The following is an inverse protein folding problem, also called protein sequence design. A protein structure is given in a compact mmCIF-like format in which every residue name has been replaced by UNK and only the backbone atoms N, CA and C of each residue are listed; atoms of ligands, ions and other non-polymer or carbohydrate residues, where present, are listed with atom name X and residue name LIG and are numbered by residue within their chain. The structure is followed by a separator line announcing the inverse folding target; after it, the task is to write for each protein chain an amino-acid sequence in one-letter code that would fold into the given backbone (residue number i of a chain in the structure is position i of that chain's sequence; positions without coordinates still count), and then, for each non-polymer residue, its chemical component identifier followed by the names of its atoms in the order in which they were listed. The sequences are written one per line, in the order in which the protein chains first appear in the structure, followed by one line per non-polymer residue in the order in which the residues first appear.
data_IF_274288690551
#
_entry.id   IF_274288690551
#
_cell.length_a   1.000
_cell.length_b   1.000
_cell.length_c   1.000
_cell.angle_alpha   90.00
_cell.angle_beta   90.00
_cell.angle_gamma   90.00
#
_symmetry.space_group_name_H-M   'P 1'
#
loop_
_entity.id
_entity.type
_entity.pdbx_description
1 polymer ?
#
# COMPACT_ATOMS: atom_id res chain seq x y z
N UNK A 1 -32.90 -3.68 8.62
CA UNK A 1 -32.81 -2.90 7.41
C UNK A 1 -31.33 -3.21 6.60
N UNK A 2 -30.94 -3.28 5.51
CA UNK A 2 -29.55 -3.36 5.06
C UNK A 2 -29.26 -1.23 5.14
N UNK A 3 -27.75 -1.73 5.25
CA UNK A 3 -26.67 -0.12 5.52
C UNK A 3 -26.77 0.58 4.24
N UNK A 4 -27.50 1.93 4.04
CA UNK A 4 -27.07 2.29 2.89
C UNK A 4 -26.00 3.29 3.31
N UNK A 5 -24.91 2.34 3.33
CA UNK A 5 -24.04 2.82 2.76
C UNK A 5 -23.06 3.27 1.91
N UNK A 6 -23.12 5.29 1.68
CA UNK A 6 -23.11 5.93 0.64
C UNK A 6 -21.35 4.80 -0.03
N UNK A 7 -21.68 4.55 -1.16
CA UNK A 7 -20.66 3.60 -2.10
C UNK A 7 -19.96 5.06 -3.23
N UNK A 8 -18.98 4.78 -2.91
CA UNK A 8 -18.43 5.38 -4.34
C UNK A 8 -17.53 4.48 -5.46
N UNK A 9 -17.73 4.64 -6.82
CA UNK A 9 -17.15 3.56 -7.65
C UNK A 9 -15.87 4.06 -7.98
N UNK A 10 -14.95 3.28 -8.14
CA UNK A 10 -13.54 3.52 -8.31
C UNK A 10 -13.06 2.83 -9.70
N UNK A 11 -12.32 3.36 -10.53
CA UNK A 11 -12.23 3.13 -11.61
C UNK A 11 -10.74 2.90 -11.86
N UNK A 12 -10.26 1.93 -11.82
CA UNK A 12 -8.63 1.85 -11.74
C UNK A 12 -8.75 1.40 -13.53
N UNK A 13 -8.05 2.20 -14.75
CA UNK A 13 -8.01 1.82 -16.12
C UNK A 13 -6.41 1.66 -16.10
N UNK A 14 -6.62 0.78 -16.79
CA UNK A 14 -4.40 0.73 -17.77
C UNK A 14 -3.94 -0.17 -16.74
N UNK A 15 -4.34 -0.71 -15.90
CA UNK A 15 -3.67 -1.46 -14.17
C UNK A 15 -2.36 -2.29 -15.18
N UNK A 16 -1.18 -1.88 -15.24
CA UNK A 16 -0.05 -2.52 -15.38
C UNK A 16 -0.05 -4.15 -14.64
N UNK A 17 -0.32 -5.26 -15.23
CA UNK A 17 -0.22 -6.26 -14.31
C UNK A 17 0.99 -7.14 -13.78
N UNK A 18 1.88 -6.69 -14.17
CA UNK A 18 3.43 -7.20 -14.07
C UNK A 18 3.71 -5.98 -12.91
N UNK A 19 3.12 -4.91 -12.94
CA UNK A 19 4.32 -3.91 -11.84
C UNK A 19 3.01 -3.94 -10.80
N UNK A 20 2.03 -4.48 -10.98
CA UNK A 20 1.00 -4.76 -9.72
C UNK A 20 1.80 -5.98 -8.94
N UNK A 21 1.98 -6.66 -9.25
CA UNK A 21 2.27 -8.25 -8.93
C UNK A 21 3.51 -7.84 -8.45
N UNK A 22 4.73 -6.99 -8.54
CA UNK A 22 5.95 -6.74 -8.14
C UNK A 22 5.41 -5.71 -6.93
N UNK A 23 4.57 -4.89 -6.96
CA UNK A 23 4.26 -3.93 -5.99
C UNK A 23 3.48 -4.33 -4.72
N UNK A 24 2.93 -5.61 -5.12
CA UNK A 24 1.92 -6.46 -4.32
C UNK A 24 3.28 -7.08 -3.01
N UNK A 25 4.15 -7.71 -3.61
CA UNK A 25 5.40 -8.48 -3.52
C UNK A 25 6.36 -7.53 -2.67
N UNK A 26 6.90 -6.42 -2.77
CA UNK A 26 7.74 -4.79 -2.12
C UNK A 26 6.42 -4.95 -1.46
N UNK A 27 5.29 -5.08 -1.00
CA UNK A 27 4.10 -4.11 0.28
C UNK A 27 4.07 -5.41 1.10
N UNK A 28 4.46 -6.48 0.94
CA UNK A 28 4.57 -8.17 1.98
C UNK A 28 6.25 -7.69 2.64
N UNK A 29 6.30 -7.98 1.74
CA UNK A 29 8.36 -7.64 1.88
C UNK A 29 8.50 -6.64 3.25
N UNK A 30 7.66 -5.15 2.87
CA UNK A 30 7.99 -3.94 3.81
C UNK A 30 6.83 -4.64 5.39
N UNK A 31 6.08 -5.11 5.06
CA UNK A 31 5.04 -5.69 5.89
C UNK A 31 5.95 -6.42 7.10
N UNK A 32 6.62 -7.50 6.69
CA UNK A 32 7.23 -8.67 7.50
C UNK A 32 7.91 -8.16 8.51
N UNK A 33 8.69 -6.48 7.49
CA UNK A 33 10.40 -6.29 8.05
C UNK A 33 9.47 -5.02 9.17
N UNK A 34 8.46 -4.87 8.95
CA UNK A 34 7.86 -3.65 10.11
C UNK A 34 7.30 -4.58 11.30
N UNK A 35 6.92 -5.38 10.76
CA UNK A 35 6.42 -6.85 12.16
C UNK A 35 7.83 -7.31 12.78
N UNK A 36 8.98 -7.62 12.00
CA UNK A 36 10.37 -8.15 12.95
C UNK A 36 10.88 -6.62 13.64
N UNK A 37 10.56 -5.53 13.16
CA UNK A 37 11.26 -4.85 13.77
C UNK A 37 9.73 -4.26 15.51
N UNK A 38 9.13 -4.48 15.21
CA UNK A 38 7.89 -4.64 16.44
C UNK A 38 8.57 -5.72 17.92
N UNK A 39 8.67 -7.12 17.12
CA UNK A 39 9.00 -8.38 17.62
C UNK A 39 10.62 -7.90 18.48
N UNK A 40 11.74 -7.50 17.48
CA UNK A 40 12.59 -6.63 18.13
C UNK A 40 12.81 -5.44 19.59
N UNK A 41 12.13 -4.72 18.92
CA UNK A 41 11.76 -3.94 19.94
C UNK A 41 11.15 -4.14 21.47
N UNK A 42 10.37 -5.00 20.57
CA UNK A 42 9.92 -5.81 22.65
C UNK A 42 10.67 -6.72 23.48
N UNK A 43 11.43 -7.41 22.36
CA UNK A 43 12.41 -7.61 23.20
C UNK A 43 13.65 -6.74 23.52
N UNK A 44 14.35 -6.20 23.20
CA UNK A 44 15.39 -5.59 23.52
C UNK A 44 15.09 -4.34 24.94
N UNK A 45 13.46 -4.16 25.04
CA UNK A 45 13.05 -3.25 26.08
C UNK A 45 12.82 -4.45 27.69
N UNK A 46 13.46 -5.18 27.34
CA UNK A 46 13.77 -6.32 28.18
C UNK A 46 14.77 -6.37 28.25
N UNK A 47 15.90 -6.02 27.89
CA UNK A 47 17.90 -6.53 27.74
C UNK A 47 18.15 -5.22 28.02
N UNK A 48 18.02 -4.17 27.99
CA UNK A 48 18.32 -3.13 27.91
C UNK A 48 19.97 -2.77 26.91
N UNK A 49 19.22 -2.62 25.80
CA UNK A 49 20.46 -2.28 24.57
C UNK A 49 19.96 -0.79 23.91
N UNK A 50 21.08 -0.29 23.60
CA UNK A 50 21.32 1.37 23.18
C UNK A 50 20.75 0.89 22.29
N UNK A 51 21.07 0.50 20.92
CA UNK A 51 20.97 0.74 19.34
C UNK A 51 19.18 0.90 19.61
N UNK A 52 18.43 1.62 19.74
CA UNK A 52 16.68 1.58 19.60
C UNK A 52 16.53 2.38 18.44
N UNK A 53 15.31 1.69 17.84
CA UNK A 53 14.40 1.77 17.06
C UNK A 53 13.97 3.16 17.27
N UNK A 54 13.92 3.84 16.18
CA UNK A 54 12.76 5.18 16.23
C UNK A 54 11.70 4.62 16.25
N UNK A 55 10.92 5.41 17.71
CA UNK A 55 9.72 5.78 18.54
C UNK A 55 8.71 5.66 17.35
N UNK A 56 8.79 7.05 16.23
CA UNK A 56 7.80 6.75 14.87
C UNK A 56 8.14 6.11 13.90
N UNK A 57 9.29 5.06 14.13
CA UNK A 57 9.16 3.80 12.76
C UNK A 57 7.90 2.75 13.79
N UNK A 58 8.02 2.11 15.28
CA UNK A 58 7.36 1.47 15.92
C UNK A 58 6.18 1.77 15.46
N UNK A 59 5.57 3.37 15.52
CA UNK A 59 4.59 3.71 15.84
C UNK A 59 3.63 3.59 13.70
N UNK A 60 4.67 3.92 13.09
CA UNK A 60 4.86 3.44 11.46
C UNK A 60 4.16 2.14 11.55
N UNK A 61 4.73 1.14 12.02
CA UNK A 61 4.55 -0.57 12.14
C UNK A 61 3.16 -1.04 12.28
N UNK A 62 3.17 -0.53 13.97
CA UNK A 62 2.10 -0.50 14.48
C UNK A 62 0.36 0.10 13.43
N UNK A 63 0.39 0.73 12.97
CA UNK A 63 -0.43 1.54 11.83
C UNK A 63 -0.48 0.96 10.75
N UNK A 64 0.34 0.47 9.94
CA UNK A 64 0.55 0.40 8.75
C UNK A 64 -0.32 -1.33 8.98
N UNK A 65 0.38 -2.14 10.14
CA UNK A 65 -0.44 -3.92 10.04
C UNK A 65 -1.82 -3.82 10.08
N UNK A 66 -2.38 -2.43 10.82
CA UNK A 66 -4.14 -2.52 11.00
C UNK A 66 -4.72 -2.08 9.46
N UNK A 67 -4.16 -1.48 9.21
CA UNK A 67 -4.28 -0.10 7.80
C UNK A 67 -4.33 -1.52 6.67
N UNK A 68 -3.26 -2.14 6.17
CA UNK A 68 -3.04 -2.78 4.88
C UNK A 68 -3.08 -3.65 4.76
N UNK A 69 -3.81 -5.00 5.60
CA UNK A 69 -4.53 -6.10 5.74
C UNK A 69 -6.02 -5.72 4.71
N UNK A 70 -6.82 -4.13 5.82
CA UNK A 70 -7.66 -4.28 5.03
C UNK A 70 -8.08 -3.12 3.60
N UNK A 71 -6.89 -2.96 2.99
CA UNK A 71 -6.67 -2.52 1.97
C UNK A 71 -6.16 -3.48 0.50
N UNK A 72 -5.32 -4.63 1.22
CA UNK A 72 -4.66 -5.82 0.60
C UNK A 72 -5.71 -6.82 0.02
N UNK A 73 -7.24 -6.59 0.45
CA UNK A 73 -8.19 -8.16 -0.22
C UNK A 73 -8.92 -7.19 -1.07
N UNK A 74 -8.64 -6.85 -1.99
CA UNK A 74 -9.32 -6.54 -3.19
C UNK A 74 -8.82 -7.41 -4.74
N UNK A 75 -9.59 -6.95 -5.85
CA UNK A 75 -10.16 -8.31 -6.49
C UNK A 75 -8.55 -8.78 -7.13
N UNK A 76 -7.58 -9.61 -6.47
CA UNK A 76 -6.02 -10.15 -6.77
C UNK A 76 -6.70 -10.89 -7.71
N UNK A 77 -7.33 -12.18 -7.40
CA UNK A 77 -8.01 -13.00 -8.85
C UNK A 77 -8.13 -13.24 -10.02
N UNK A 78 -8.91 -11.58 -10.26
CA UNK A 78 -9.32 -11.31 -11.55
C UNK A 78 -7.66 -10.93 -12.54
N UNK A 79 -7.22 -9.93 -11.85
CA UNK A 79 -6.13 -9.33 -12.39
C UNK A 79 -4.50 -10.56 -12.60
N UNK A 80 -4.96 -11.59 -11.21
CA UNK A 80 -3.93 -13.00 -11.21
C UNK A 80 -3.96 -13.48 -12.05
N UNK A 81 -5.29 -13.56 -12.71
CA UNK A 81 -5.57 -14.67 -13.89
C UNK A 81 -5.71 -14.02 -15.30
N UNK A 82 -5.57 -12.63 -15.19
CA UNK A 82 -5.42 -12.16 -16.61
C UNK A 82 -3.62 -11.90 -16.57
N UNK A 83 -3.20 -11.57 -15.17
CA UNK A 83 -1.97 -12.40 -15.91
C UNK A 83 -1.10 -13.12 -15.92
N UNK A 84 -2.06 -14.27 -15.69
CA UNK A 84 -1.81 -16.26 -16.53
C UNK A 84 -2.14 -16.07 -18.05
N UNK A 85 -3.13 -15.32 -18.45
CA UNK A 85 -3.22 -15.08 -19.44
C UNK A 85 -2.42 -14.31 -20.61
N UNK A 86 -1.76 -14.03 -19.81
CA UNK A 86 -0.70 -12.82 -20.81
C UNK A 86 -1.19 -11.70 -21.18
N UNK A 87 -2.17 -11.28 -20.51
CA UNK A 87 -2.72 -10.07 -20.47
C UNK A 87 -1.61 -9.02 -19.94
N UNK A 88 -1.83 -7.47 -20.54
CA UNK A 88 -0.36 -6.67 -20.25
C UNK A 88 -0.65 -5.74 -19.10
N UNK A 89 -2.28 -5.07 -19.22
CA UNK A 89 -3.05 -3.96 -18.81
C UNK A 89 -4.01 -4.78 -18.62
N UNK A 90 -5.07 -4.08 -17.34
CA UNK A 90 -6.65 -4.68 -17.32
C UNK A 90 -7.48 -3.36 -16.24
N UNK A 91 -8.27 -2.86 -16.76
CA UNK A 91 -9.28 -2.15 -15.98
C UNK A 91 -10.24 -2.73 -14.99
N UNK A 92 -10.13 -2.43 -13.90
CA UNK A 92 -10.96 -3.03 -12.88
C UNK A 92 -11.80 -1.41 -11.88
N UNK A 93 -13.26 -1.99 -11.65
CA UNK A 93 -14.24 -1.11 -10.97
C UNK A 93 -14.30 -1.75 -9.53
N UNK A 94 -14.09 -0.73 -9.19
CA UNK A 94 -14.19 -1.37 -7.17
C UNK A 94 -15.22 -0.64 -6.72
N UNK A 95 -16.00 -0.89 -5.92
CA UNK A 95 -17.46 -0.05 -5.00
C UNK A 95 -16.91 -0.03 -3.90
N UNK A 96 -16.37 1.07 -2.90
CA UNK A 96 -16.08 1.16 -1.89
C UNK A 96 -16.91 2.70 -0.76
N UNK A 97 -16.94 2.42 0.15
CA UNK A 97 -17.55 3.23 1.39
C UNK A 97 -17.18 4.62 0.96
N UNK A 98 -17.67 5.55 0.42
CA UNK A 98 -17.06 7.36 0.54
C UNK A 98 -16.35 7.27 1.73
N UNK A 99 -16.26 6.76 2.83
CA UNK A 99 -15.78 6.93 4.14
C UNK A 99 -14.41 6.75 4.22
N UNK A 100 -13.81 5.58 3.19
CA UNK A 100 -12.70 5.08 3.23
C UNK A 100 -11.86 6.14 2.68
N UNK A 101 -11.99 7.22 1.86
CA UNK A 101 -11.37 8.43 1.60
C UNK A 101 -10.10 8.36 2.39
N UNK A 102 -10.23 9.08 3.75
CA UNK A 102 -8.86 9.40 4.92
C UNK A 102 -8.28 8.47 5.00
N UNK A 103 -8.89 6.87 4.73
CA UNK A 103 -8.10 5.48 4.91
C UNK A 103 -6.87 5.68 4.60
N UNK A 104 -7.32 6.12 3.03
CA UNK A 104 -6.12 5.83 2.31
C UNK A 104 -5.42 6.37 2.20
N UNK A 105 -5.63 7.75 2.58
CA UNK A 105 -4.80 8.76 2.37
C UNK A 105 -3.80 8.83 3.65
N UNK A 106 -4.29 7.94 4.67
CA UNK A 106 -3.11 7.73 5.57
C UNK A 106 -2.29 6.75 5.48
N UNK A 107 -3.15 5.35 4.30
CA UNK A 107 -2.45 4.48 4.10
C UNK A 107 -0.46 4.83 3.10
N UNK A 108 -1.08 5.53 2.10
CA UNK A 108 -0.31 6.39 1.23
C UNK A 108 0.75 6.57 2.17
N UNK A 109 0.38 7.72 3.28
CA UNK A 109 1.29 8.24 3.51
C UNK A 109 2.16 7.45 4.87
N UNK A 110 1.11 6.78 5.09
CA UNK A 110 2.53 5.42 5.78
C UNK A 110 3.65 4.54 5.15
N UNK A 111 3.21 4.48 3.68
CA UNK A 111 3.98 3.90 2.50
C UNK A 111 5.22 4.96 2.46
N UNK A 112 4.95 6.14 1.83
CA UNK A 112 5.92 6.99 1.69
C UNK A 112 7.01 7.11 2.80
N UNK A 113 6.71 7.39 4.17
CA UNK A 113 7.40 7.41 5.54
C UNK A 113 8.07 5.72 5.41
N UNK A 114 7.48 5.27 5.32
CA UNK A 114 8.47 3.74 5.71
C UNK A 114 9.22 3.73 4.41
N UNK A 115 8.79 4.21 3.15
CA UNK A 115 10.14 4.29 2.01
C UNK A 115 11.43 4.87 2.10
N UNK A 116 10.40 6.29 3.24
CA UNK A 116 12.28 7.21 3.69
C UNK A 116 13.02 6.27 4.24
N UNK A 117 12.02 5.72 5.43
CA UNK A 117 13.20 4.80 5.92
C UNK A 117 13.63 3.64 5.27
N UNK A 118 13.45 2.85 4.74
CA UNK A 118 14.42 1.98 4.05
C UNK A 118 15.71 3.08 3.44
N UNK A 119 15.34 4.10 2.39
CA UNK A 119 16.38 5.10 2.04
C UNK A 119 17.35 5.13 2.48
N UNK A 120 17.03 5.87 3.56
CA UNK A 120 18.32 6.39 4.84
C UNK A 120 19.05 4.70 5.20
N UNK A 121 18.77 3.78 5.02
CA UNK A 121 19.22 2.54 5.17
C UNK A 121 19.70 2.38 6.53
N UNK A 122 19.69 2.75 7.83
CA UNK A 122 19.75 2.91 9.32
C UNK A 122 18.85 1.78 9.92
N UNK A 123 17.65 1.47 9.46
CA UNK A 123 16.92 0.72 10.21
C UNK A 123 16.15 -0.77 9.77
N UNK A 124 15.92 -0.33 8.47
CA UNK A 124 15.29 -0.86 7.59
C UNK A 124 16.31 -1.81 6.47
N UNK A 125 16.22 -3.47 6.53
CA UNK A 125 17.25 -4.41 5.69
C UNK A 125 16.39 -4.36 4.27
N UNK A 126 15.15 -4.37 4.21
CA UNK A 126 13.93 -4.04 3.20
C UNK A 126 14.65 -2.58 2.14
N UNK A 127 15.23 -3.20 0.68
CA UNK A 127 15.36 -1.64 0.23
C UNK A 127 14.18 -1.12 -0.23
N UNK A 128 14.81 0.04 -0.51
CA UNK A 128 13.23 1.22 -0.40
C UNK A 128 12.35 0.82 -2.26
N UNK A 129 11.11 0.99 -2.38
CA UNK A 129 10.63 0.61 -3.52
C UNK A 129 10.84 0.90 -4.57
N UNK A 130 11.53 0.10 -5.64
CA UNK A 130 11.67 0.77 -6.73
C UNK A 130 10.99 1.38 -7.53
N UNK A 131 11.50 2.90 -7.96
CA UNK A 131 10.99 4.12 -8.51
C UNK A 131 9.29 4.06 -9.36
N UNK A 132 9.58 2.86 -10.05
CA UNK A 132 8.01 2.47 -11.17
C UNK A 132 6.90 1.93 -9.71
N UNK A 133 7.70 0.95 -8.99
CA UNK A 133 6.39 0.39 -8.26
C UNK A 133 6.11 1.78 -7.29
N UNK A 134 6.97 2.92 -6.55
CA UNK A 134 6.36 3.92 -6.19
C UNK A 134 5.30 4.83 -6.78
N UNK A 135 5.93 4.81 -7.95
CA UNK A 135 4.63 5.54 -9.01
C UNK A 135 3.62 5.08 -8.95
N UNK A 136 3.43 3.57 -9.26
CA UNK A 136 2.40 2.69 -9.40
C UNK A 136 1.13 3.08 -8.31
N UNK A 137 1.99 2.70 -6.97
CA UNK A 137 1.64 3.07 -5.69
C UNK A 137 0.78 4.00 -5.56
N UNK A 138 1.30 5.27 -5.59
CA UNK A 138 1.21 7.03 -5.36
C UNK A 138 -0.11 6.95 -6.55
N UNK A 139 -0.14 6.67 -8.18
CA UNK A 139 -1.16 6.31 -8.49
C UNK A 139 -2.12 5.79 -8.49
N UNK A 140 -2.49 4.41 -7.43
CA UNK A 140 -2.99 3.96 -7.35
C UNK A 140 -3.92 4.14 -6.14
N UNK A 141 -3.40 5.08 -4.58
CA UNK A 141 -4.01 5.49 -4.49
C UNK A 141 -4.70 6.84 -4.58
N UNK A 142 -4.31 7.58 -5.43
CA UNK A 142 -4.29 8.92 -6.14
C UNK A 142 -6.11 8.51 -6.41
N UNK A 143 -5.96 7.46 -7.55
CA UNK A 143 -7.00 7.31 -7.81
C UNK A 143 -8.18 6.58 -7.74
N UNK A 144 -7.90 6.03 -6.18
CA UNK A 144 -9.13 6.27 -4.94
C UNK A 144 -9.37 7.43 -4.27
N UNK A 145 -8.71 8.10 -4.11
CA UNK A 145 -8.46 9.84 -3.23
C UNK A 145 -9.81 10.23 -4.21
N UNK A 146 -9.55 11.08 -5.49
CA UNK A 146 -9.43 11.64 -5.96
C UNK A 146 -11.07 11.31 -7.00
N UNK A 147 -11.77 9.99 -6.88
CA UNK A 147 -12.54 9.49 -7.65
C UNK A 147 -13.97 9.24 -6.46
N UNK A 148 -13.12 9.11 -5.62
CA UNK A 148 -14.13 9.22 -4.16
C UNK A 148 -14.58 10.76 -3.74
N UNK A 149 -13.55 11.37 -4.06
CA UNK A 149 -13.96 13.38 -4.08
C UNK A 149 -14.69 13.31 -5.53
N UNK A 150 -15.22 12.83 -6.74
CA UNK A 150 -16.21 12.92 -7.38
C UNK A 150 -15.45 13.35 -8.88
N UNK A 151 -13.95 13.64 -9.08
CA UNK A 151 -13.20 13.32 -9.60
C UNK A 151 -13.28 12.23 -11.04
N UNK A 152 -13.13 12.57 -12.09
CA UNK A 152 -12.96 11.45 -13.67
C UNK A 152 -11.60 10.46 -13.57
N UNK A 153 -11.72 8.88 -13.65
CA UNK A 153 -10.70 8.34 -14.03
C UNK A 153 -9.73 8.56 -14.67
N UNK A 154 -8.21 8.47 -14.08
CA UNK A 154 -6.74 8.60 -14.88
C UNK A 154 -6.64 7.33 -15.19
N UNK A 155 -6.06 6.84 -16.35
CA UNK A 155 -5.10 5.09 -16.84
C UNK A 155 -4.04 5.53 -16.20
N UNK A 156 -3.28 4.65 -15.93
CA UNK A 156 -1.98 4.11 -15.78
C UNK A 156 -1.34 4.80 -17.14
N UNK A 157 -0.50 5.72 -17.13
CA UNK A 157 0.48 6.66 -17.95
C UNK A 157 2.25 5.84 -17.86
N UNK A 158 2.43 5.13 -16.87
CA UNK A 158 4.08 4.57 -16.49
C UNK A 158 4.61 6.01 -15.58
N UNK A 159 5.88 5.30 -14.70
CA UNK A 159 6.56 6.01 -14.15
C UNK A 159 7.62 7.34 -15.15
N UNK A 160 7.13 8.66 -15.00
CA UNK A 160 7.87 9.43 -15.68
C UNK A 160 8.96 10.08 -14.12
#
# INVERSE_FOLDING_TARGET
MPDDTDLAEVRLLRIPLRLRARSAQHGEELMRELALIQIGAQQHAREHVEESVPQRLLDLAAEAQTTYGAFSAAPDAEMAAALERGEEDLDVTYRVPRHVGPFVRRMRGILEEADEYCRQGEHLLTLAAPADVAAYRRWLFDQFERQIAGEDPQPWRGAE
#
